data_IF_375495592897
#
_entry.id   IF_375495592897
#
_cell.length_a   1.000
_cell.length_b   1.000
_cell.length_c   1.000
_cell.angle_alpha   90.00
_cell.angle_beta   90.00
_cell.angle_gamma   90.00
#
_symmetry.space_group_name_H-M   'P 1'
#
loop_
_entity.id
_entity.type
_entity.pdbx_description
1 polymer ?
#
# COMPACT_ATOMS: atom_id res chain seq x y z
N UNK A 1 -21.28 -80.01 -6.97
CA UNK A 1 -22.26 -78.43 -6.18
C UNK A 1 -21.26 -77.60 -5.95
N UNK A 2 -20.70 -75.97 -6.51
CA UNK A 2 -21.03 -75.05 -6.01
C UNK A 2 -19.52 -74.63 -5.58
N UNK A 3 -18.33 -74.43 -6.18
CA UNK A 3 -17.49 -73.31 -5.36
C UNK A 3 -17.82 -72.06 -5.15
N UNK A 4 -17.75 -71.54 -3.52
CA UNK A 4 -17.98 -70.29 -3.27
C UNK A 4 -16.65 -69.60 -2.99
N UNK A 5 -16.24 -68.42 -4.04
CA UNK A 5 -15.30 -67.76 -3.68
C UNK A 5 -15.61 -66.63 -3.37
N UNK A 6 -15.06 -66.23 -2.09
CA UNK A 6 -15.35 -65.05 -1.05
C UNK A 6 -14.23 -64.02 -1.74
N UNK A 7 -15.33 -63.20 -2.13
CA UNK A 7 -14.48 -61.70 -2.99
C UNK A 7 -14.39 -61.04 -1.79
N UNK A 8 -13.07 -60.77 -1.13
CA UNK A 8 -12.81 -59.85 -0.06
C UNK A 8 -12.63 -58.25 -0.78
N UNK A 9 -13.72 -57.62 -0.94
CA UNK A 9 -13.45 -56.04 -1.60
C UNK A 9 -13.01 -55.52 -0.19
N UNK A 10 -11.77 -55.24 -0.50
CA UNK A 10 -11.14 -53.46 0.33
C UNK A 10 -11.71 -52.22 -0.28
N UNK A 11 -12.31 -51.82 0.95
CA UNK A 11 -12.57 -50.51 0.85
C UNK A 11 -11.57 -49.59 0.87
N UNK A 12 -10.98 -49.33 0.02
CA UNK A 12 -9.87 -47.88 0.18
C UNK A 12 -10.98 -46.63 0.54
N UNK A 13 -10.62 -46.54 2.22
CA UNK A 13 -11.05 -45.39 2.45
C UNK A 13 -10.05 -43.87 2.15
N UNK A 14 -10.40 -43.73 1.11
CA UNK A 14 -9.88 -42.34 0.80
C UNK A 14 -10.35 -41.18 1.54
N UNK A 15 -9.24 -41.15 2.77
CA UNK A 15 -9.42 -39.87 3.96
C UNK A 15 -8.70 -38.87 3.26
N UNK A 16 -9.81 -38.21 2.93
CA UNK A 16 -9.47 -36.80 2.43
C UNK A 16 -9.25 -35.99 3.56
N UNK A 17 -7.60 -35.68 4.04
CA UNK A 17 -7.12 -34.60 4.94
C UNK A 17 -7.69 -33.28 4.20
N UNK A 18 -9.14 -33.00 4.85
CA UNK A 18 -9.24 -31.43 4.47
C UNK A 18 -8.20 -30.95 6.08
N UNK A 19 -7.37 -30.08 5.29
CA UNK A 19 -6.04 -29.35 6.02
C UNK A 19 -7.27 -28.32 6.65
N UNK A 20 -7.45 -28.44 7.96
CA UNK A 20 -8.21 -27.92 8.61
C UNK A 20 -7.44 -25.91 9.03
N UNK A 21 -7.48 -25.34 8.05
CA UNK A 21 -7.24 -24.13 7.65
C UNK A 21 -7.53 -23.29 8.93
N UNK A 22 -6.40 -22.86 9.73
CA UNK A 22 -6.24 -21.91 11.06
C UNK A 22 -7.16 -21.13 10.94
N UNK A 23 -7.69 -20.53 11.75
CA UNK A 23 -8.68 -19.54 11.31
C UNK A 23 -8.24 -18.35 11.94
N UNK A 24 -8.18 -17.45 10.96
CA UNK A 24 -7.16 -16.39 11.61
C UNK A 24 -7.78 -14.77 12.70
N UNK A 25 -7.55 -15.46 13.98
CA UNK A 25 -7.91 -14.14 14.80
C UNK A 25 -7.75 -12.82 14.20
N UNK A 26 -9.26 -12.24 14.37
CA UNK A 26 -8.48 -10.62 13.80
C UNK A 26 -8.69 -9.40 14.90
N UNK A 27 -7.97 -8.53 15.30
CA UNK A 27 -8.10 -8.10 15.98
C UNK A 27 -8.89 -6.80 16.65
N UNK A 28 -9.47 -6.47 15.35
CA UNK A 28 -10.45 -5.89 14.98
C UNK A 28 -11.29 -6.16 14.67
N UNK A 29 -12.83 -5.64 14.28
CA UNK A 29 -13.93 -5.90 13.78
C UNK A 29 -14.79 -4.70 12.55
N UNK A 30 -15.96 -4.92 12.24
CA UNK A 30 -16.57 -3.96 11.39
C UNK A 30 -17.08 -2.55 12.23
N UNK A 31 -17.18 -2.82 13.42
CA UNK A 31 -17.80 -1.85 13.84
C UNK A 31 -16.53 -1.06 14.51
N UNK A 32 -15.53 -1.32 14.35
CA UNK A 32 -14.19 -0.59 14.54
C UNK A 32 -14.06 0.77 13.37
N UNK A 33 -14.37 -0.01 12.52
CA UNK A 33 -14.17 1.11 11.61
C UNK A 33 -15.65 2.06 10.99
N UNK A 34 -16.78 1.57 11.29
CA UNK A 34 -17.81 1.75 11.25
C UNK A 34 -18.45 3.67 11.77
N UNK A 35 -18.42 4.58 11.32
CA UNK A 35 -18.40 6.19 11.77
C UNK A 35 -18.90 6.40 10.60
N UNK A 36 -19.16 8.01 11.32
CA UNK A 36 -19.70 9.08 10.08
C UNK A 36 -18.33 10.16 9.87
N UNK A 37 -17.57 9.82 9.17
CA UNK A 37 -16.88 11.09 8.66
C UNK A 37 -17.35 12.30 7.41
N UNK A 38 -16.85 13.52 7.99
CA UNK A 38 -17.73 14.66 6.77
C UNK A 38 -19.35 14.19 6.15
N UNK A 39 -20.04 13.50 7.17
CA UNK A 39 -21.23 13.47 6.66
C UNK A 39 -21.48 11.62 5.75
N UNK A 40 -20.17 11.39 5.71
CA UNK A 40 -20.27 9.84 4.95
C UNK A 40 -19.75 8.78 5.77
N UNK A 41 -21.01 7.74 5.43
CA UNK A 41 -20.56 6.14 6.09
C UNK A 41 -18.87 5.94 5.70
N UNK A 42 -18.16 5.13 6.68
CA UNK A 42 -17.13 4.14 6.67
C UNK A 42 -17.70 2.92 6.91
N UNK A 43 -17.07 2.18 6.24
CA UNK A 43 -16.55 0.59 6.15
C UNK A 43 -15.70 -0.25 6.06
N UNK A 44 -15.24 -1.43 6.11
CA UNK A 44 -14.72 -2.40 6.13
C UNK A 44 -15.07 -3.39 5.15
N UNK A 45 -14.13 -3.55 4.31
CA UNK A 45 -14.42 -4.58 2.83
C UNK A 45 -13.52 -5.94 3.64
N UNK A 46 -13.58 -7.16 3.68
CA UNK A 46 -12.78 -8.26 3.48
C UNK A 46 -12.68 -9.14 2.48
N UNK A 47 -11.35 -9.61 1.64
CA UNK A 47 -11.67 -10.50 0.27
C UNK A 47 -10.64 -11.75 0.63
N UNK A 48 -11.23 -12.57 0.52
CA UNK A 48 -9.97 -13.94 0.84
C UNK A 48 -10.28 -14.70 -0.02
N UNK A 49 -9.17 -15.38 -0.83
CA UNK A 49 -8.78 -16.06 -1.59
C UNK A 49 -9.06 -17.84 -1.07
N UNK A 50 -8.57 -18.75 -1.43
CA UNK A 50 -9.14 -20.28 -1.66
C UNK A 50 -7.70 -20.81 -0.64
N UNK A 51 -6.27 -20.06 -1.09
CA UNK A 51 -5.03 -20.11 -0.42
C UNK A 51 -5.28 -19.85 1.23
N UNK A 52 -6.51 -18.93 1.29
CA UNK A 52 -6.06 -18.69 2.74
C UNK A 52 -5.88 -16.87 2.97
N UNK A 53 -5.16 -16.47 1.50
CA UNK A 53 -4.71 -15.15 2.26
C UNK A 53 -6.00 -14.02 2.46
N UNK A 54 -5.93 -13.50 3.17
CA UNK A 54 -6.49 -12.58 3.73
C UNK A 54 -6.44 -10.89 3.47
N UNK A 55 -7.03 -10.07 3.13
CA UNK A 55 -7.12 -8.44 2.63
C UNK A 55 -8.29 -8.07 2.95
N UNK A 56 -7.94 -7.01 3.84
CA UNK A 56 -8.98 -6.06 4.61
C UNK A 56 -8.70 -4.54 4.19
N UNK A 57 -9.97 -4.14 3.63
CA UNK A 57 -9.81 -2.39 3.05
C UNK A 57 -10.66 -1.56 4.10
N UNK A 58 -11.02 -0.61 3.94
CA UNK A 58 -11.41 0.57 4.54
C UNK A 58 -11.70 1.77 3.57
N UNK A 59 -12.87 2.06 3.22
CA UNK A 59 -13.17 3.19 2.15
C UNK A 59 -12.78 4.45 3.02
N UNK A 60 -12.38 4.66 3.74
CA UNK A 60 -11.45 5.78 4.45
C UNK A 60 -10.16 5.54 4.22
N UNK A 61 -9.56 6.90 2.94
CA UNK A 61 -8.86 6.69 2.34
C UNK A 61 -8.24 5.57 1.56
N UNK A 62 -9.18 5.35 0.28
CA UNK A 62 -9.40 3.50 0.25
C UNK A 62 -8.00 2.93 0.60
N UNK A 63 -8.02 2.82 1.89
CA UNK A 63 -6.72 1.92 2.15
C UNK A 63 -7.02 0.58 3.18
N UNK A 64 -5.88 -0.03 2.50
CA UNK A 64 -5.61 -1.06 3.32
C UNK A 64 -5.32 -1.21 4.25
N UNK A 65 -6.14 -1.94 5.24
CA UNK A 65 -5.63 -2.01 6.89
C UNK A 65 -4.91 -3.44 7.44
N UNK A 66 -5.39 -4.37 6.89
CA UNK A 66 -4.08 -5.92 7.19
C UNK A 66 -3.93 -6.81 5.76
N UNK A 67 -2.81 -7.10 6.04
CA UNK A 67 -2.62 -8.72 4.91
C UNK A 67 -2.16 -9.45 5.45
N UNK A 68 -2.93 -10.75 5.54
CA UNK A 68 -2.77 -12.38 6.17
C UNK A 68 -2.10 -12.55 5.20
N UNK A 69 -0.84 -13.25 5.57
CA UNK A 69 -0.72 -14.43 4.29
C UNK A 69 0.44 -15.32 5.45
N UNK A 70 0.11 -16.91 4.65
CA UNK A 70 0.68 -17.81 5.55
C UNK A 70 2.02 -17.81 5.24
N UNK A 71 2.88 -18.49 6.40
CA UNK A 71 4.41 -18.69 6.05
C UNK A 71 4.81 -20.25 5.26
N UNK A 72 5.82 -20.47 5.78
CA UNK A 72 6.16 -21.81 5.19
C UNK A 72 5.76 -22.94 5.81
N UNK A 73 5.01 -23.00 7.21
CA UNK A 73 4.46 -23.92 8.16
C UNK A 73 3.36 -23.45 7.80
N UNK A 74 2.58 -22.59 7.59
CA UNK A 74 0.98 -22.35 7.14
C UNK A 74 0.32 -21.53 8.06
N UNK A 75 1.66 -21.05 9.47
CA UNK A 75 0.97 -20.19 10.14
C UNK A 75 0.90 -18.84 9.12
N UNK A 76 -0.18 -17.95 9.48
CA UNK A 76 -0.46 -16.67 9.24
C UNK A 76 -0.07 -15.67 9.80
N UNK A 77 0.03 -14.59 9.50
CA UNK A 77 0.82 -13.36 10.06
C UNK A 77 -0.01 -12.03 9.17
N UNK A 78 -0.25 -10.97 10.09
CA UNK A 78 0.00 -9.91 9.07
C UNK A 78 1.04 -9.13 8.77
N UNK A 79 0.74 -8.70 7.43
CA UNK A 79 2.76 -8.38 7.08
C UNK A 79 2.39 -6.65 6.82
N UNK A 80 1.21 -6.19 6.80
CA UNK A 80 0.99 -4.56 6.35
C UNK A 80 0.66 -4.08 7.85
N UNK A 81 1.47 -3.03 8.17
CA UNK A 81 1.24 -2.08 9.62
C UNK A 81 0.46 -1.39 8.64
N UNK A 82 -0.63 -1.03 10.07
CA UNK A 82 -1.86 -0.30 10.22
C UNK A 82 -2.72 -0.06 11.91
N UNK A 83 -3.77 0.10 11.96
CA UNK A 83 -4.69 0.09 13.03
C UNK A 83 -5.63 -0.45 13.20
N UNK A 84 -5.87 -1.03 14.45
CA UNK A 84 -7.34 -1.75 14.79
C UNK A 84 -8.46 -0.77 14.64
N UNK A 85 -8.62 0.09 14.32
CA UNK A 85 -9.75 1.50 14.38
C UNK A 85 -9.94 2.17 13.59
N UNK A 86 -10.73 3.00 12.77
CA UNK A 86 -10.86 4.42 12.43
C UNK A 86 -10.17 5.27 13.21
N UNK A 87 -10.61 5.10 14.47
CA UNK A 87 -10.19 6.41 15.46
C UNK A 87 -8.74 6.32 15.65
N UNK A 88 -7.89 5.59 15.74
CA UNK A 88 -6.50 5.49 15.27
C UNK A 88 -5.95 5.66 14.15
N UNK A 89 -6.28 5.66 13.56
CA UNK A 89 -6.53 6.15 11.86
C UNK A 89 -6.85 8.19 11.71
N UNK A 90 -7.56 8.23 12.11
CA UNK A 90 -8.07 9.84 12.45
C UNK A 90 -7.24 10.25 13.81
N UNK A 91 -7.10 9.68 14.39
CA UNK A 91 -6.19 10.27 15.49
C UNK A 91 -4.63 10.92 15.30
N UNK A 92 -3.90 9.71 14.67
CA UNK A 92 -2.12 9.60 14.00
C UNK A 92 -2.34 10.24 12.80
N UNK A 93 -3.68 10.66 11.97
CA UNK A 93 -3.67 11.38 10.49
C UNK A 93 -2.59 10.58 9.46
N UNK A 94 -2.81 9.16 9.67
CA UNK A 94 -1.79 8.13 8.88
C UNK A 94 -1.89 8.15 7.26
N UNK A 95 -1.08 7.78 6.93
CA UNK A 95 -1.24 7.72 5.58
C UNK A 95 -1.08 5.69 5.39
N UNK A 96 -0.55 4.99 6.66
CA UNK A 96 -0.60 3.57 6.33
C UNK A 96 -2.01 3.04 5.28
N UNK A 97 -1.26 2.44 4.60
CA UNK A 97 -1.94 1.27 3.53
C UNK A 97 -3.18 2.37 2.41
N UNK A 98 -2.70 3.83 2.56
CA UNK A 98 -3.80 4.64 2.08
C UNK A 98 -3.40 4.61 0.05
N UNK A 99 -4.39 5.44 -0.36
CA UNK A 99 -4.25 5.76 -1.72
C UNK A 99 -3.77 7.39 -1.60
N UNK A 100 -2.32 7.66 -2.13
CA UNK A 100 -2.11 8.71 -1.90
C UNK A 100 -1.97 9.41 -3.17
N UNK A 101 -2.81 10.93 -3.31
CA UNK A 101 -3.33 11.40 -4.26
C UNK A 101 -3.91 13.07 -3.79
N UNK A 102 -3.84 14.17 -5.29
CA UNK A 102 -3.40 13.84 -6.34
C UNK A 102 -2.44 13.95 -7.08
N UNK A 103 -1.17 14.23 -6.29
CA UNK A 103 0.44 13.51 -6.38
C UNK A 103 1.03 13.22 -5.12
N UNK A 104 1.73 11.91 -5.30
CA UNK A 104 2.68 11.32 -4.34
C UNK A 104 3.99 12.01 -4.35
N UNK A 105 4.37 11.94 -3.38
CA UNK A 105 5.96 12.61 -3.21
C UNK A 105 6.07 14.19 -2.81
N UNK A 106 6.69 14.65 -2.97
CA UNK A 106 7.02 16.31 -2.92
C UNK A 106 7.10 16.83 -3.89
N UNK A 107 6.37 17.88 -3.78
CA UNK A 107 6.48 19.09 -4.73
C UNK A 107 6.85 20.41 -4.34
N UNK A 108 8.65 20.93 -4.93
CA UNK A 108 9.43 21.58 -4.06
C UNK A 108 8.75 22.93 -4.06
N UNK A 109 8.95 23.91 -3.66
CA UNK A 109 8.58 25.55 -3.19
C UNK A 109 6.69 25.40 -2.83
N UNK A 110 6.14 24.27 -2.55
CA UNK A 110 4.81 23.63 -2.23
C UNK A 110 3.73 24.19 -4.04
N UNK A 111 4.42 24.37 -4.99
CA UNK A 111 4.34 25.28 -6.36
C UNK A 111 4.46 24.32 -7.69
N UNK A 112 3.89 24.65 -8.49
CA UNK A 112 4.01 24.06 -10.00
C UNK A 112 3.48 24.94 -10.97
N UNK A 113 3.24 25.11 -12.13
CA UNK A 113 3.21 25.88 -13.10
C UNK A 113 2.80 25.03 -14.43
N UNK A 114 1.72 25.32 -15.12
CA UNK A 114 0.95 24.65 -16.31
C UNK A 114 0.28 25.79 -17.52
N UNK A 115 1.41 25.86 -18.16
CA UNK A 115 1.55 27.13 -19.40
C UNK A 115 2.13 28.32 -18.56
N UNK A 116 1.29 29.35 -18.69
CA UNK A 116 1.37 30.63 -17.84
C UNK A 116 1.20 31.13 -15.86
N UNK A 117 0.52 29.62 -15.77
CA UNK A 117 -0.59 29.67 -14.76
C UNK A 117 0.25 28.46 -13.85
N UNK A 118 1.26 29.57 -12.82
CA UNK A 118 0.84 28.69 -11.47
C UNK A 118 0.13 28.79 -10.37
N UNK A 119 0.37 27.74 -9.84
CA UNK A 119 -0.59 26.62 -8.80
C UNK A 119 0.01 26.79 -7.49
N UNK A 120 -0.68 27.28 -6.52
CA UNK A 120 0.02 27.56 -4.74
C UNK A 120 -0.65 26.27 -4.21
N UNK A 121 0.08 25.22 -3.68
CA UNK A 121 -0.58 24.25 -2.86
C UNK A 121 -0.15 24.35 -1.76
N UNK A 122 -0.95 23.25 -0.47
CA UNK A 122 -0.60 23.03 0.50
C UNK A 122 1.20 23.43 1.14
N UNK A 123 1.65 23.80 2.07
CA UNK A 123 3.02 23.87 2.38
C UNK A 123 2.83 22.40 3.92
N UNK A 124 3.43 21.68 4.09
CA UNK A 124 3.42 20.55 4.81
C UNK A 124 4.69 19.77 5.31
N UNK A 125 5.52 19.64 4.45
CA UNK A 125 6.75 19.62 4.63
C UNK A 125 8.05 20.25 4.22
N UNK A 126 8.42 21.23 5.14
CA UNK A 126 9.49 22.20 5.24
C UNK A 126 9.34 23.33 4.36
N UNK A 127 9.29 23.57 3.22
CA UNK A 127 9.14 24.41 1.93
C UNK A 127 8.17 23.66 1.13
N UNK A 128 7.91 22.63 1.02
CA UNK A 128 7.50 21.93 0.33
C UNK A 128 6.37 21.06 0.21
N UNK A 129 5.32 20.77 -1.00
CA UNK A 129 3.97 20.10 -0.80
C UNK A 129 4.39 18.40 -1.01
N UNK A 130 4.04 17.92 0.37
CA UNK A 130 4.10 16.25 0.49
C UNK A 130 2.89 15.54 0.62
N UNK A 131 2.60 14.85 -0.36
CA UNK A 131 1.45 13.97 -0.46
C UNK A 131 -0.04 14.90 -0.39
N UNK A 132 0.47 15.95 -1.70
CA UNK A 132 -0.60 16.63 -1.47
C UNK A 132 -1.21 18.03 -0.50
N UNK A 133 -0.66 17.37 0.62
CA UNK A 133 -0.91 18.34 2.13
C UNK A 133 -1.33 17.48 2.60
N UNK A 134 -1.61 17.48 4.14
CA UNK A 134 -1.99 16.79 5.27
C UNK A 134 -3.42 16.35 5.10
N UNK A 135 -4.45 16.99 4.99
CA UNK A 135 -6.25 16.42 4.40
C UNK A 135 -6.31 15.74 3.12
N UNK A 136 -5.48 15.35 2.29
CA UNK A 136 -5.52 14.76 1.06
C UNK A 136 -6.64 13.54 0.89
N UNK A 137 -6.41 12.85 -0.60
CA UNK A 137 -7.42 12.13 -0.74
C UNK A 137 -7.32 10.71 0.81
N UNK A 138 -6.39 10.36 1.36
CA UNK A 138 -5.74 9.32 2.37
C UNK A 138 -6.57 9.71 3.11
N UNK A 139 -7.54 11.05 3.54
CA UNK A 139 -7.99 11.02 4.76
C UNK A 139 -9.25 11.19 4.71
N UNK A 140 -10.28 11.48 3.22
CA UNK A 140 -11.70 11.89 2.60
C UNK A 140 -12.18 10.18 2.69
N UNK A 141 -13.50 9.94 2.70
CA UNK A 141 -14.50 9.01 2.75
C UNK A 141 -14.77 8.65 1.21
N UNK A 142 -14.65 7.69 0.61
CA UNK A 142 -14.76 7.28 -0.53
C UNK A 142 -16.23 6.10 -0.54
N UNK A 143 -16.90 6.59 -1.47
CA UNK A 143 -17.83 5.99 -2.22
C UNK A 143 -17.04 4.96 -2.50
N UNK A 144 -18.20 3.78 -2.48
CA UNK A 144 -17.88 2.20 -2.75
C UNK A 144 -18.27 0.67 -3.57
N UNK A 145 -17.91 0.31 -4.01
CA UNK A 145 -18.39 -0.76 -4.54
C UNK A 145 -17.59 -2.19 -4.23
N UNK A 146 -18.48 -2.85 -4.07
CA UNK A 146 -17.52 -4.37 -3.70
C UNK A 146 -18.34 -5.61 -4.47
N UNK A 147 -17.62 -6.48 -4.88
CA UNK A 147 -17.92 -8.03 -5.92
C UNK A 147 -17.15 -9.05 -5.29
N UNK A 148 -17.47 -9.79 -4.63
CA UNK A 148 -16.41 -10.94 -4.12
C UNK A 148 -15.07 -10.37 -4.03
N UNK A 149 -13.96 -10.57 -4.11
CA UNK A 149 -12.80 -10.32 -4.05
C UNK A 149 -12.17 -9.37 -4.65
N UNK A 150 -12.94 -8.48 -5.73
CA UNK A 150 -12.91 -7.41 -5.85
C UNK A 150 -13.86 -6.02 -5.07
N UNK A 151 -12.80 -4.52 -4.76
CA UNK A 151 -13.42 -3.42 -4.21
C UNK A 151 -13.22 -2.36 -4.78
N UNK A 152 -13.87 -1.32 -5.57
CA UNK A 152 -13.64 -0.58 -6.17
C UNK A 152 -14.06 0.45 -5.11
N UNK A 153 -12.78 1.51 -4.98
CA UNK A 153 -13.41 2.84 -4.21
C UNK A 153 -13.58 4.19 -5.61
N UNK A 154 -14.57 4.95 -5.49
CA UNK A 154 -13.94 6.19 -6.21
C UNK A 154 -14.28 7.52 -5.40
N UNK A 155 -13.58 8.80 -5.85
CA UNK A 155 -13.29 9.67 -5.11
C UNK A 155 -13.83 10.76 -6.52
N UNK A 156 -14.95 12.18 -6.54
CA UNK A 156 -14.48 13.08 -6.86
C UNK A 156 -13.98 14.36 -5.94
N UNK A 157 -12.96 14.87 -6.64
CA UNK A 157 -12.06 15.87 -6.36
C UNK A 157 -12.40 17.18 -7.18
N UNK A 158 -13.12 18.38 -6.48
CA UNK A 158 -13.47 19.98 -7.29
C UNK A 158 -12.04 20.42 -7.70
N UNK A 159 -12.13 20.99 -8.71
CA UNK A 159 -11.78 22.12 -9.35
C UNK A 159 -10.75 22.84 -7.99
N UNK A 160 -9.24 23.02 -8.12
CA UNK A 160 -8.68 23.47 -7.23
C UNK A 160 -8.72 22.78 -6.14
N UNK A 161 -8.99 21.77 -5.64
CA UNK A 161 -8.88 21.27 -4.58
C UNK A 161 -7.50 20.24 -4.02
N UNK A 162 -7.08 21.31 -2.96
CA UNK A 162 -5.54 21.19 -2.33
C UNK A 162 -4.42 21.83 -3.68
N UNK A 163 -5.04 23.04 -4.07
CA UNK A 163 -4.29 23.58 -5.21
C UNK A 163 -4.28 22.94 -6.66
N UNK A 164 -4.60 22.03 -7.04
CA UNK A 164 -4.82 21.22 -7.97
C UNK A 164 -5.88 21.79 -8.97
N UNK A 165 -5.47 22.07 -10.18
CA UNK A 165 -6.74 22.41 -11.10
C UNK A 165 -7.64 21.41 -11.71
N UNK A 166 -8.60 21.53 -12.36
CA UNK A 166 -9.59 20.72 -13.00
C UNK A 166 -10.82 19.58 -11.64
N UNK A 167 -11.92 19.55 -12.45
CA UNK A 167 -12.39 18.23 -11.58
C UNK A 167 -12.05 16.93 -11.82
N UNK A 168 -11.81 16.32 -11.24
CA UNK A 168 -11.34 14.79 -10.95
C UNK A 168 -12.67 13.82 -10.67
N UNK A 169 -12.34 12.91 -11.98
CA UNK A 169 -13.19 11.50 -10.74
C UNK A 169 -12.23 10.44 -10.92
N UNK A 170 -11.97 9.92 -9.63
CA UNK A 170 -10.84 9.35 -9.13
C UNK A 170 -11.36 7.45 -9.20
N UNK A 171 -11.07 6.66 -9.62
CA UNK A 171 -11.46 5.37 -9.31
C UNK A 171 -10.04 4.15 -8.92
N UNK A 172 -10.25 3.53 -8.18
CA UNK A 172 -9.42 2.29 -7.50
C UNK A 172 -9.99 1.69 -6.99
N UNK A 173 -9.48 0.52 -8.08
CA UNK A 173 -9.92 -0.94 -8.28
C UNK A 173 -8.88 -1.90 -7.04
N UNK A 174 -9.09 -2.57 -6.36
CA UNK A 174 -8.22 -3.37 -5.12
C UNK A 174 -8.99 -4.82 -5.62
N UNK A 175 -7.92 -5.91 -6.10
CA UNK A 175 -8.43 -7.01 -6.79
C UNK A 175 -7.00 -8.30 -6.16
N UNK A 176 -8.54 -9.14 -5.13
CA UNK A 176 -7.43 -10.17 -4.54
C UNK A 176 -7.59 -11.34 -5.62
N UNK A 177 -6.33 -12.18 -5.81
CA UNK A 177 -6.50 -12.91 -7.02
C UNK A 177 -6.56 -14.54 -5.91
N UNK A 178 -6.68 -15.76 -6.23
CA UNK A 178 -6.15 -16.81 -6.45
C UNK A 178 -4.98 -17.48 -6.10
N UNK A 179 -4.12 -16.46 -7.14
CA UNK A 179 -2.56 -16.75 -6.99
C UNK A 179 -2.07 -15.66 -5.49
N UNK A 180 -2.44 -15.05 -4.69
CA UNK A 180 -1.96 -14.89 -3.71
C UNK A 180 -1.46 -13.42 -4.26
N UNK A 181 -2.34 -12.72 -4.85
CA UNK A 181 -2.36 -11.58 -5.75
C UNK A 181 -2.75 -10.41 -5.53
N UNK A 182 -2.26 -8.98 -4.64
CA UNK A 182 -3.33 -7.87 -4.48
C UNK A 182 -3.16 -7.09 -5.89
N UNK A 183 -3.94 -6.92 -6.73
CA UNK A 183 -3.82 -6.01 -7.59
C UNK A 183 -4.41 -4.34 -7.34
N UNK A 184 -4.10 -3.48 -7.70
CA UNK A 184 -4.53 -2.09 -7.56
C UNK A 184 -4.58 -1.44 -8.94
N UNK A 185 -5.79 -0.88 -9.48
CA UNK A 185 -5.65 -0.34 -10.54
C UNK A 185 -5.82 1.36 -10.07
N UNK A 186 -5.55 1.89 -10.86
CA UNK A 186 -5.55 3.54 -10.57
C UNK A 186 -6.08 3.74 -11.87
N UNK A 187 -7.63 4.67 -11.70
CA UNK A 187 -8.06 5.66 -13.28
C UNK A 187 -8.33 6.59 -12.40
N UNK A 188 -8.10 7.72 -13.28
CA UNK A 188 -8.06 9.22 -13.25
C UNK A 188 -9.06 9.70 -14.98
N UNK A 189 -9.63 10.67 -14.42
CA UNK A 189 -10.15 11.68 -15.38
C UNK A 189 -10.33 12.86 -15.10
N UNK A 190 -9.76 13.93 -16.22
CA UNK A 190 -9.54 15.36 -15.46
C UNK A 190 -10.33 16.52 -16.44
N UNK A 191 -11.07 17.22 -16.11
CA UNK A 191 -11.55 18.44 -16.73
C UNK A 191 -10.46 19.44 -17.45
N UNK A 192 -9.83 19.61 -16.97
CA UNK A 192 -8.15 20.56 -16.50
C UNK A 192 -7.24 19.99 -16.78
N UNK A 193 -6.23 19.93 -17.51
CA UNK A 193 -4.63 19.77 -17.65
C UNK A 193 -4.17 20.45 -16.28
N UNK A 194 -3.81 19.00 -15.44
CA UNK A 194 -3.41 18.80 -14.10
C UNK A 194 -2.33 17.64 -13.64
N UNK A 195 -1.23 18.09 -13.30
CA UNK A 195 -0.73 16.70 -12.56
C UNK A 195 -1.56 15.96 -11.59
N UNK A 196 -0.65 14.40 -12.02
CA UNK A 196 -1.28 13.14 -11.27
C UNK A 196 -0.55 12.17 -11.49
N UNK A 197 0.08 12.11 -9.87
CA UNK A 197 0.63 10.53 -9.65
C UNK A 197 0.26 10.31 -8.85
N UNK A 198 -0.10 8.77 -8.33
CA UNK A 198 -1.14 8.04 -7.75
C UNK A 198 -0.26 6.73 -7.17
N UNK A 199 -0.30 6.37 -5.62
CA UNK A 199 0.35 5.58 -5.13
C UNK A 199 -0.36 5.23 -3.75
N UNK A 200 0.34 3.35 -3.45
CA UNK A 200 -0.28 3.21 -2.08
C UNK A 200 0.55 3.39 -0.96
N UNK A 201 0.49 3.63 0.35
CA UNK A 201 1.25 4.11 0.85
C UNK A 201 1.33 2.79 1.91
N UNK A 202 1.22 1.41 1.64
CA UNK A 202 1.72 0.14 2.72
C UNK A 202 2.88 0.23 3.34
N UNK A 203 2.83 0.10 4.47
CA UNK A 203 4.31 -0.40 4.99
C UNK A 203 4.41 -1.66 5.58
N UNK A 204 5.28 -2.65 5.05
CA UNK A 204 5.12 -3.83 5.16
C UNK A 204 6.78 -4.73 6.11
N UNK A 205 6.14 -5.58 7.21
CA UNK A 205 7.34 -6.31 7.90
C UNK A 205 6.43 -7.93 7.38
N UNK A 206 7.12 -8.27 6.77
CA UNK A 206 7.35 -9.67 6.77
C UNK A 206 7.22 -10.63 7.82
N UNK A 207 7.47 -10.28 8.71
CA UNK A 207 7.63 -10.93 10.16
C UNK A 207 6.50 -10.79 11.05
N UNK A 208 5.74 -9.95 9.96
CA UNK A 208 4.41 -9.64 11.07
C UNK A 208 4.53 -8.09 11.66
N UNK A 209 3.46 -7.75 11.63
CA UNK A 209 2.97 -6.82 12.24
C UNK A 209 3.75 -6.49 14.28
N UNK A 210 4.07 -5.45 14.09
CA UNK A 210 4.79 -5.51 15.57
C UNK A 210 5.88 -5.87 15.94
N UNK A 211 6.54 -7.43 14.87
CA UNK A 211 7.44 -7.90 15.19
C UNK A 211 8.65 -7.49 14.76
N UNK A 212 9.25 -6.46 15.55
CA UNK A 212 10.64 -5.40 15.18
C UNK A 212 10.61 -5.06 14.30
N UNK A 213 11.64 -5.21 13.98
CA UNK A 213 12.16 -4.31 12.49
C UNK A 213 12.37 -5.23 11.21
N UNK A 214 12.92 -4.51 10.18
CA UNK A 214 13.01 -4.77 8.79
C UNK A 214 14.04 -5.12 8.30
N UNK A 215 15.47 -4.78 9.68
CA UNK A 215 16.59 -4.79 8.82
C UNK A 215 17.12 -6.05 8.00
N UNK A 216 16.58 -7.19 8.60
CA UNK A 216 17.36 -8.55 8.27
C UNK A 216 16.38 -9.27 6.90
N UNK A 217 15.40 -7.96 6.44
CA UNK A 217 14.55 -8.47 5.28
C UNK A 217 15.52 -8.01 4.12
N UNK A 218 15.72 -9.15 2.93
CA UNK A 218 16.40 -9.37 1.72
C UNK A 218 15.61 -8.51 0.52
N UNK A 219 16.29 -7.16 0.07
CA UNK A 219 15.37 -6.40 -0.55
C UNK A 219 16.47 -7.05 -2.22
N UNK A 220 15.64 -6.53 -3.29
CA UNK A 220 16.26 -6.65 -4.78
C UNK A 220 15.22 -5.69 -5.66
N UNK A 221 15.79 -5.20 -5.82
CA UNK A 221 15.15 -3.47 -6.31
C UNK A 221 15.64 -3.49 -8.33
N UNK A 222 15.18 -4.04 -9.37
CA UNK A 222 15.77 -4.19 -10.69
C UNK A 222 15.86 -2.69 -10.90
N UNK A 223 16.58 -1.97 -10.58
CA UNK A 223 17.07 -0.58 -10.85
C UNK A 223 18.54 -0.57 -10.73
N UNK A 224 19.04 0.32 -11.79
CA UNK A 224 20.51 0.40 -11.72
C UNK A 224 20.50 2.08 -11.51
N UNK A 225 19.46 3.03 -11.70
CA UNK A 225 19.31 4.61 -11.42
C UNK A 225 18.91 4.83 -10.42
N UNK A 226 19.37 6.13 -9.89
CA UNK A 226 17.74 6.80 -8.69
C UNK A 226 17.60 8.75 -9.09
N UNK A 227 16.81 8.99 -8.62
CA UNK A 227 17.14 10.27 -8.46
C UNK A 227 17.52 10.97 -7.10
N UNK A 228 18.87 11.84 -6.97
CA UNK A 228 19.45 12.16 -5.56
C UNK A 228 18.85 13.34 -5.22
N UNK A 229 19.13 13.14 -4.05
CA UNK A 229 18.17 14.35 -3.33
C UNK A 229 19.21 15.68 -2.99
N UNK A 230 18.95 17.16 -2.88
CA UNK A 230 19.80 18.08 -2.51
C UNK A 230 20.45 18.17 -1.36
N UNK A 231 19.79 17.60 -0.43
CA UNK A 231 20.14 17.74 1.37
C UNK A 231 18.67 16.66 2.01
N UNK A 232 18.47 17.28 3.52
CA UNK A 232 17.29 16.33 3.93
C UNK A 232 16.00 17.31 3.88
N UNK A 233 15.72 18.29 3.03
CA UNK A 233 14.50 18.49 2.28
C UNK A 233 14.12 17.33 1.06
N UNK A 234 14.38 16.35 1.01
CA UNK A 234 14.24 15.46 -0.25
C UNK A 234 13.81 16.20 -1.22
N UNK A 235 14.01 16.77 -1.82
CA UNK A 235 14.06 17.62 -3.12
C UNK A 235 14.93 16.61 -3.80
N UNK A 236 14.60 16.35 -5.20
CA UNK A 236 15.77 15.57 -6.22
C UNK A 236 16.20 16.91 -6.70
N UNK A 237 17.54 16.85 -7.10
CA UNK A 237 18.27 17.34 -7.75
C UNK A 237 18.27 17.64 -9.25
N UNK A 238 17.27 17.30 -10.09
CA UNK A 238 16.72 16.81 -11.52
C UNK A 238 17.32 15.86 -11.89
N UNK A 239 18.71 15.43 -11.47
CA UNK A 239 19.45 14.42 -12.23
C UNK A 239 19.06 12.89 -12.09
N UNK A 240 19.58 11.71 -13.15
CA UNK A 240 19.90 10.36 -12.61
C UNK A 240 20.75 10.39 -12.80
N UNK A 241 20.95 9.16 -11.94
CA UNK A 241 22.62 8.47 -11.23
C UNK A 241 22.54 7.33 -11.13
N UNK A 242 23.92 6.93 -11.75
CA UNK A 242 23.94 5.46 -12.35
C UNK A 242 23.99 4.95 -10.46
N UNK A 243 23.63 3.92 -9.78
CA UNK A 243 23.71 3.22 -8.06
C UNK A 243 24.41 2.44 -7.94
N UNK A 244 24.88 1.50 -9.22
CA UNK A 244 25.41 0.16 -9.14
C UNK A 244 27.01 0.28 -8.52
N UNK A 245 26.94 -0.42 -7.43
CA UNK A 245 28.09 -0.38 -6.22
C UNK A 245 28.14 0.44 -5.22
N UNK A 246 26.92 1.48 -5.24
CA UNK A 246 26.91 1.96 -4.07
C UNK A 246 26.28 1.50 -3.20
N UNK A 247 25.84 2.35 -1.80
CA UNK A 247 24.89 1.34 -0.80
C UNK A 247 23.13 1.49 -1.31
N UNK A 248 22.88 1.90 -2.14
CA UNK A 248 21.67 1.84 -2.84
C UNK A 248 21.50 1.29 -3.40
N UNK A 249 22.72 0.40 -4.14
CA UNK A 249 22.67 -0.75 -4.78
C UNK A 249 21.75 -1.97 -4.74
N UNK A 250 20.46 -2.35 -4.65
CA UNK A 250 19.79 -3.41 -4.41
C UNK A 250 19.51 -4.07 -6.09
N UNK A 251 20.20 -4.38 -6.70
CA UNK A 251 20.12 -4.92 -7.81
C UNK A 251 20.68 -6.37 -7.94
N UNK A 252 21.38 -6.95 -6.58
CA UNK A 252 21.35 -8.18 -6.13
C UNK A 252 20.70 -7.90 -4.74
N UNK A 253 20.82 -9.08 -4.20
CA UNK A 253 19.92 -9.63 -3.07
C UNK A 253 20.77 -9.04 -1.93
N UNK A 254 20.26 -8.23 -1.08
CA UNK A 254 21.12 -7.69 0.39
C UNK A 254 20.14 -7.40 1.36
N UNK A 255 20.72 -7.46 2.65
CA UNK A 255 19.44 -6.97 3.74
C UNK A 255 19.51 -5.53 3.89
N UNK A 256 18.77 -5.38 4.34
CA UNK A 256 17.96 -3.83 4.35
C UNK A 256 19.35 -3.07 5.08
N UNK A 257 19.38 -3.63 6.64
CA UNK A 257 20.27 -3.32 7.20
C UNK A 257 21.99 -3.46 7.26
N UNK A 258 22.08 -3.99 5.88
CA UNK A 258 23.57 -4.19 5.31
C UNK A 258 24.59 -2.74 5.29
N UNK A 259 24.15 -1.98 5.06
CA UNK A 259 24.42 -0.71 4.78
C UNK A 259 23.72 0.29 5.06
N UNK A 260 22.48 0.27 5.93
CA UNK A 260 21.53 1.49 5.89
C UNK A 260 22.35 2.52 6.85
N UNK A 261 23.47 2.56 7.69
CA UNK A 261 24.23 3.16 8.51
C UNK A 261 25.42 3.78 7.85
N UNK A 262 25.75 3.37 6.67
CA UNK A 262 27.15 4.01 5.60
C UNK A 262 27.06 5.73 5.67
N UNK A 263 28.53 6.31 5.72
CA UNK A 263 28.17 8.00 5.29
C UNK A 263 28.05 7.89 3.90
N UNK A 264 26.93 7.35 3.35
CA UNK A 264 26.62 7.65 1.79
C UNK A 264 25.35 9.05 2.13
N UNK A 265 26.08 10.30 1.42
CA UNK A 265 25.38 11.31 2.13
C UNK A 265 23.45 11.07 1.72
N UNK A 266 23.04 10.56 0.45
CA UNK A 266 22.19 9.84 0.30
C UNK A 266 21.45 9.40 1.54
N UNK A 267 22.07 8.43 2.21
CA UNK A 267 21.74 7.71 3.59
C UNK A 267 21.35 8.43 4.45
N UNK A 268 22.26 8.80 4.41
CA UNK A 268 22.21 10.20 5.63
C UNK A 268 21.21 11.52 5.58
N UNK A 269 20.46 12.41 4.32
CA UNK A 269 19.84 12.45 4.16
C UNK A 269 18.28 12.37 4.42
N UNK A 270 17.83 11.09 3.92
CA UNK A 270 17.15 10.12 4.01
C UNK A 270 16.77 9.34 5.33
N UNK A 271 17.86 9.54 6.41
CA UNK A 271 18.12 8.56 7.38
C UNK A 271 17.44 7.57 7.01
N UNK A 272 18.41 6.40 5.71
CA UNK A 272 18.40 5.28 5.41
C UNK A 272 17.67 5.43 4.23
N UNK A 273 16.61 4.48 3.54
CA UNK A 273 16.52 4.27 2.38
C UNK A 273 14.73 5.46 2.14
N UNK A 274 15.01 6.32 1.50
CA UNK A 274 13.63 7.45 0.76
C UNK A 274 13.92 8.09 -0.63
N UNK A 275 14.44 6.87 -1.24
CA UNK A 275 14.58 7.58 -2.38
C UNK A 275 13.54 6.83 -3.84
N UNK A 276 13.74 7.50 -4.91
CA UNK A 276 12.96 7.15 -5.97
C UNK A 276 14.19 6.22 -6.69
N UNK A 277 13.58 4.97 -7.16
CA UNK A 277 14.34 4.31 -8.29
C UNK A 277 14.26 4.21 -9.47
N UNK A 278 14.49 4.07 -10.42
CA UNK A 278 14.28 4.21 -11.64
C UNK A 278 14.80 2.99 -12.52
N UNK A 279 13.15 2.55 -12.80
CA UNK A 279 13.06 0.85 -13.26
C UNK A 279 13.77 0.47 -14.70
#
# INVERSE_FOLDING_TARGET
>A
MKHFHLILIIIAALACSQKTQKEIDMPYSKADFERVVDGKPTSLFTMKNENGMVVTLTNYGAKIVSIYVPDKNGDFADVMLGFNSLEKYLEWGASHGAVVGPFANRIANAQFTIGEETYQLPVNNGEACLHSGPDSWYRKVWDYEQNGNSTVFTLESPDGEFGFPGNKKVKVTYTLTENNELKIDYEVTTDKATHINLTNHSYFNLRGEGNGDILNHVLVINADKSTPVVDESMIPTGEIVDIRGTDLDFTTPHAIGERIDNDNPQLVFGAGYDFNYVL
#
